data_IF_338100781200
#
_entry.id   IF_338100781200
#
_cell.length_a   1.000
_cell.length_b   1.000
_cell.length_c   1.000
_cell.angle_alpha   90.00
_cell.angle_beta   90.00
_cell.angle_gamma   90.00
#
_symmetry.space_group_name_H-M   'P 1'
#
loop_
_entity.id
_entity.type
_entity.pdbx_description
1 polymer ?
#
# COMPACT_ATOMS: atom_id res chain seq x y z
N UNK A 1 19.23 5.93 8.04
CA UNK A 1 17.99 4.65 7.80
C UNK A 1 17.61 4.62 6.35
N UNK A 2 17.96 3.60 5.82
CA UNK A 2 17.50 3.16 4.70
C UNK A 2 16.10 3.47 4.47
N UNK A 3 15.41 3.91 2.94
CA UNK A 3 14.22 4.20 2.74
C UNK A 3 13.94 3.59 1.60
N UNK A 4 12.39 2.82 1.27
CA UNK A 4 11.81 2.24 0.40
C UNK A 4 10.32 3.19 0.03
N UNK A 5 10.13 2.35 -1.00
CA UNK A 5 9.12 3.04 -1.60
C UNK A 5 7.89 1.93 -1.15
N UNK A 6 6.56 2.90 -0.85
CA UNK A 6 5.24 2.31 -0.30
C UNK A 6 4.22 2.01 -1.79
N UNK A 7 3.65 0.75 -1.60
CA UNK A 7 2.73 0.49 -2.96
C UNK A 7 1.25 0.02 -2.00
N UNK A 8 0.32 0.84 -2.21
CA UNK A 8 -0.96 0.73 -1.52
C UNK A 8 -1.97 0.37 -2.92
N UNK A 9 -2.38 -0.59 -2.67
CA UNK A 9 -3.28 -1.17 -3.47
C UNK A 9 -4.86 -0.65 -3.32
N UNK A 10 -5.63 -0.08 -4.41
CA UNK A 10 -6.77 0.40 -4.01
C UNK A 10 -7.43 0.31 -5.77
N UNK A 11 -7.98 -0.91 -5.64
CA UNK A 11 -9.02 -1.48 -6.82
C UNK A 11 -10.67 -0.71 -6.79
N UNK A 12 -11.03 0.03 -7.59
CA UNK A 12 -12.45 0.25 -7.37
C UNK A 12 -13.55 -0.61 -7.03
N UNK A 13 -13.44 -1.68 -8.00
CA UNK A 13 -14.37 -3.17 -7.40
C UNK A 13 -14.05 -3.43 -5.87
N UNK A 14 -14.83 -3.91 -4.96
CA UNK A 14 -14.38 -4.72 -3.81
C UNK A 14 -15.84 -5.60 -3.46
N UNK A 15 -15.58 -6.61 -2.90
CA UNK A 15 -16.49 -7.32 -2.74
C UNK A 15 -17.35 -7.21 -1.05
N UNK A 16 -18.47 -7.07 -1.24
CA UNK A 16 -19.18 -7.10 0.06
C UNK A 16 -19.47 -5.53 0.14
N UNK A 17 -18.60 -4.40 0.34
CA UNK A 17 -18.68 -3.10 0.47
C UNK A 17 -18.35 -2.38 -1.07
N UNK A 18 -19.21 -1.55 -1.28
CA UNK A 18 -18.75 -0.51 -2.84
C UNK A 18 -18.02 -0.19 -2.38
N UNK A 19 -17.05 -0.13 -3.17
CA UNK A 19 -15.96 1.65 -3.60
C UNK A 19 -15.40 1.59 -1.71
N UNK A 20 -14.89 0.40 -1.41
CA UNK A 20 -14.59 0.23 -0.03
C UNK A 20 -13.67 1.05 0.57
N UNK A 21 -12.33 1.30 -0.55
CA UNK A 21 -11.03 1.98 -0.45
C UNK A 21 -11.51 3.26 -0.56
N UNK A 22 -12.40 4.15 -0.64
CA UNK A 22 -12.76 5.98 -0.69
C UNK A 22 -14.11 5.90 0.19
N UNK A 23 -14.55 5.37 0.69
CA UNK A 23 -15.20 5.02 1.49
C UNK A 23 -14.68 5.97 2.83
N UNK A 24 -15.54 7.32 3.29
CA UNK A 24 -15.44 7.75 4.24
C UNK A 24 -15.23 7.48 5.87
N UNK A 25 -14.37 7.50 6.45
CA UNK A 25 -14.25 7.22 7.86
C UNK A 25 -13.29 8.16 8.27
N UNK A 26 -14.59 9.02 9.27
CA UNK A 26 -14.05 10.07 10.30
C UNK A 26 -13.51 11.45 9.10
N UNK A 27 -14.72 11.42 8.43
CA UNK A 27 -14.21 12.34 7.40
C UNK A 27 -13.57 12.87 6.46
N UNK A 28 -12.52 11.40 6.51
CA UNK A 28 -11.23 10.97 5.44
C UNK A 28 -11.87 9.95 4.29
N UNK A 29 -11.66 9.75 3.66
CA UNK A 29 -11.70 8.29 2.52
C UNK A 29 -10.77 6.86 3.39
N UNK A 30 -11.29 6.60 3.40
CA UNK A 30 -10.41 4.54 3.98
C UNK A 30 -8.70 4.82 3.32
N UNK A 31 -8.81 5.11 2.14
CA UNK A 31 -7.10 5.50 1.59
C UNK A 31 -6.14 6.26 2.02
N UNK A 32 -6.85 7.35 2.37
CA UNK A 32 -6.37 8.85 3.11
C UNK A 32 -5.26 8.12 3.94
N UNK A 33 -5.87 7.35 5.34
CA UNK A 33 -5.37 7.09 6.16
C UNK A 33 -3.70 6.42 5.94
N UNK A 34 -3.98 5.19 4.84
CA UNK A 34 -2.90 4.56 4.70
C UNK A 34 -1.42 5.77 3.94
N UNK A 35 -1.92 6.56 3.25
CA UNK A 35 -1.33 7.27 3.00
C UNK A 35 -0.63 8.08 3.74
N UNK A 36 -1.22 8.42 4.49
CA UNK A 36 -1.36 9.69 5.66
C UNK A 36 0.19 8.75 6.08
N UNK A 37 -0.18 7.58 6.83
CA UNK A 37 0.72 6.68 7.65
C UNK A 37 1.93 6.66 6.89
N UNK A 38 2.22 6.37 5.41
CA UNK A 38 3.30 6.33 5.27
C UNK A 38 4.17 7.52 4.53
N UNK A 39 3.51 8.45 4.62
CA UNK A 39 4.15 9.85 4.57
C UNK A 39 4.29 10.32 5.91
N UNK A 40 3.97 10.22 6.99
CA UNK A 40 4.27 10.05 8.13
C UNK A 40 5.48 9.39 8.59
N UNK A 41 5.29 8.08 7.84
CA UNK A 41 7.16 6.99 8.21
C UNK A 41 8.11 7.62 7.33
N UNK A 42 9.09 7.74 8.52
CA UNK A 42 10.39 8.28 7.63
C UNK A 42 10.96 7.19 6.91
N UNK A 43 11.04 6.05 7.23
CA UNK A 43 11.22 5.06 6.08
C UNK A 43 11.17 4.82 4.95
N UNK A 44 9.87 5.52 4.58
CA UNK A 44 8.90 5.64 3.39
C UNK A 44 9.62 6.96 2.33
N UNK A 45 9.85 6.63 0.87
CA UNK A 45 10.72 7.61 0.41
C UNK A 45 9.26 8.32 -0.39
N UNK A 46 8.45 7.41 -1.13
CA UNK A 46 7.59 7.66 -1.66
C UNK A 46 6.03 6.47 -1.39
N UNK A 47 5.24 7.26 -2.04
CA UNK A 47 3.88 6.75 -2.08
C UNK A 47 3.50 6.72 -2.88
N UNK A 48 2.72 5.20 -3.42
CA UNK A 48 2.25 5.06 -4.91
C UNK A 48 0.87 4.23 -4.71
N UNK A 49 0.04 4.71 -5.36
CA UNK A 49 -1.18 4.12 -5.05
C UNK A 49 -1.36 2.93 -6.52
N UNK A 50 -1.67 1.96 -6.39
CA UNK A 50 -2.38 1.38 -7.39
C UNK A 50 -4.02 0.77 -7.82
N UNK A 51 -3.83 1.45 -8.84
CA UNK A 51 -5.89 1.89 -9.26
C UNK A 51 -5.86 1.27 -10.23
N UNK A 52 -7.43 1.41 -10.36
CA UNK A 52 -7.96 1.25 -11.90
C UNK A 52 -8.83 1.82 -11.97
N UNK A 53 -8.83 2.63 -11.05
CA UNK A 53 -10.16 3.67 -11.43
C UNK A 53 -9.62 5.61 -11.22
N UNK A 54 -10.10 5.93 -12.28
CA UNK A 54 -9.74 7.94 -12.35
C UNK A 54 -9.75 8.50 -11.10
N UNK A 55 -11.30 8.09 -10.00
CA UNK A 55 -11.97 8.79 -8.77
C UNK A 55 -10.96 8.15 -7.74
N UNK A 56 -10.54 7.04 -7.70
CA UNK A 56 -9.47 6.76 -6.69
C UNK A 56 -8.13 7.56 -6.87
N UNK A 57 -7.18 7.45 -8.27
CA UNK A 57 -6.32 8.04 -8.33
C UNK A 57 -6.48 9.64 -8.06
N UNK A 58 -7.35 10.34 -8.41
CA UNK A 58 -7.29 11.69 -8.17
C UNK A 58 -7.66 11.86 -6.38
N UNK A 59 -8.39 11.18 -5.61
CA UNK A 59 -8.51 10.85 -4.41
C UNK A 59 -7.17 11.11 -3.87
N UNK A 60 -6.27 10.08 -3.97
CA UNK A 60 -4.94 9.75 -4.09
C UNK A 60 -3.89 10.59 -4.09
N UNK A 61 -4.37 11.41 -5.25
CA UNK A 61 -3.15 12.35 -5.81
C UNK A 61 -3.25 13.62 -4.87
N UNK A 62 -4.63 13.74 -4.68
CA UNK A 62 -5.03 15.03 -3.50
C UNK A 62 -4.55 14.73 -1.89
N UNK A 63 -4.13 13.35 -1.70
CA UNK A 63 -3.96 13.27 -0.06
C UNK A 63 -1.93 13.07 -0.36
N UNK A 64 -1.43 13.35 -1.85
CA UNK A 64 -0.03 13.51 -1.76
C UNK A 64 0.76 12.15 -2.19
N UNK A 65 -0.34 11.24 -2.41
CA UNK A 65 0.52 10.00 -3.28
C UNK A 65 0.71 10.08 -4.65
N UNK A 66 1.38 9.15 -5.20
CA UNK A 66 1.92 9.15 -7.00
C UNK A 66 1.04 8.47 -6.99
N UNK A 67 0.57 8.87 -8.73
CA UNK A 67 -0.26 7.53 -9.34
C UNK A 67 0.24 7.15 -10.97
N UNK A 68 1.67 7.08 -11.18
CA UNK A 68 2.41 6.55 -12.00
C UNK A 68 1.49 6.12 -13.40
N UNK A 69 0.87 5.24 -12.96
CA UNK A 69 0.02 4.29 -13.51
C UNK A 69 -1.39 3.95 -13.75
N UNK A 70 -2.22 3.07 -14.28
CA UNK A 70 -3.43 2.68 -14.41
C UNK A 70 -2.93 1.44 -14.45
N UNK A 71 -4.08 0.28 -13.45
CA UNK A 71 -3.84 -0.88 -13.18
C UNK A 71 -4.78 -1.59 -14.12
N UNK A 72 -4.28 -2.57 -14.96
CA UNK A 72 -5.22 -3.11 -16.04
C UNK A 72 -6.48 -3.80 -15.11
N UNK A 73 -7.52 -3.90 -15.69
CA UNK A 73 -8.85 -4.20 -15.50
C UNK A 73 -8.79 -5.59 -15.10
N UNK A 74 -7.82 -6.51 -15.91
CA UNK A 74 -7.60 -8.26 -15.91
C UNK A 74 -6.65 -8.28 -14.27
N UNK A 75 -6.14 -7.31 -13.62
CA UNK A 75 -5.21 -6.94 -12.29
C UNK A 75 -6.26 -6.61 -11.03
N UNK A 76 -7.51 -6.12 -11.57
CA UNK A 76 -8.26 -5.33 -10.71
C UNK A 76 -9.57 -6.25 -10.22
N UNK A 77 -9.48 -7.57 -10.37
CA UNK A 77 -10.74 -8.43 -10.66
C UNK A 77 -10.52 -8.91 -8.60
N UNK A 78 -11.58 -9.65 -8.28
CA UNK A 78 -11.68 -10.28 -6.96
C UNK A 78 -10.68 -11.32 -6.91
N UNK A 79 -10.49 -11.98 -8.22
CA UNK A 79 -9.35 -13.24 -8.51
C UNK A 79 -8.15 -12.94 -8.78
N UNK A 80 -7.67 -11.33 -8.74
CA UNK A 80 -6.58 -11.11 -8.64
C UNK A 80 -5.50 -10.96 -7.43
N UNK A 81 -4.30 -11.10 -7.66
CA UNK A 81 -3.42 -11.83 -6.46
C UNK A 81 -2.69 -10.73 -6.27
N UNK A 82 -2.04 -10.29 -4.79
CA UNK A 82 -1.60 -9.39 -4.42
C UNK A 82 0.09 -9.39 -5.18
N UNK A 83 0.62 -10.83 -5.61
CA UNK A 83 1.76 -10.67 -6.02
C UNK A 83 1.86 -10.19 -7.96
N UNK A 84 0.74 -10.42 -8.39
CA UNK A 84 0.54 -9.90 -9.14
C UNK A 84 0.32 -8.26 -9.73
N UNK A 85 -0.46 -8.25 -8.81
CA UNK A 85 -0.41 -5.99 -8.56
C UNK A 85 1.07 -5.86 -7.89
N UNK A 86 1.87 -6.58 -7.32
CA UNK A 86 3.03 -6.21 -6.84
C UNK A 86 4.20 -6.55 -7.98
N UNK A 87 4.50 -7.62 -9.23
CA UNK A 87 4.66 -7.36 -10.33
C UNK A 87 4.39 -6.55 -11.14
N UNK A 88 3.23 -5.89 -11.33
CA UNK A 88 2.97 -5.03 -12.36
C UNK A 88 3.51 -3.63 -12.10
N UNK A 89 3.58 -3.26 -10.67
CA UNK A 89 4.41 -2.21 -9.96
C UNK A 89 5.82 -2.36 -10.20
N UNK A 90 6.38 -3.60 -10.08
CA UNK A 90 7.66 -3.95 -10.15
C UNK A 90 8.21 -3.18 -12.15
N UNK A 91 7.28 -3.70 -12.62
CA UNK A 91 8.02 -3.56 -14.38
C UNK A 91 7.34 -2.31 -14.51
N UNK A 92 6.09 -1.46 -14.16
CA UNK A 92 6.05 -0.09 -14.14
C UNK A 92 7.01 1.03 -13.58
N UNK A 93 7.62 0.91 -12.54
CA UNK A 93 8.22 2.02 -11.87
C UNK A 93 9.89 1.47 -11.26
N UNK A 94 9.70 0.20 -11.68
CA UNK A 94 11.20 -0.25 -11.29
C UNK A 94 11.57 -1.13 -9.61
N UNK A 95 13.02 -0.85 -9.44
CA UNK A 95 13.39 -1.07 -8.09
C UNK A 95 13.58 -2.71 -7.48
N UNK A 96 13.93 -3.02 -6.52
CA UNK A 96 13.77 -4.00 -6.05
C UNK A 96 13.71 -4.71 -4.46
N UNK A 97 12.78 -3.55 -3.85
CA UNK A 97 12.20 -3.34 -2.65
C UNK A 97 10.54 -2.79 -2.63
N UNK A 98 9.69 -3.18 -2.12
CA UNK A 98 8.60 -2.82 -1.91
C UNK A 98 7.99 -2.92 -0.58
N UNK A 99 7.92 -1.54 0.06
CA UNK A 99 6.09 -1.89 1.34
C UNK A 99 5.33 -1.37 0.47
N UNK A 100 4.20 -3.27 1.13
CA UNK A 100 3.01 -3.40 0.32
C UNK A 100 2.09 -2.95 1.11
N UNK A 101 1.37 -1.86 1.48
CA UNK A 101 0.34 -1.36 2.23
C UNK A 101 -0.72 -1.56 2.27
N UNK A 102 -1.97 -2.28 2.67
CA UNK A 102 -3.03 -2.90 2.39
C UNK A 102 -4.03 -1.13 2.88
N UNK A 103 -5.09 -0.99 2.82
CA UNK A 103 -5.44 0.21 2.88
C UNK A 103 -6.80 -0.51 3.45
N UNK A 104 -7.06 -1.19 3.52
CA UNK A 104 -7.76 -2.19 4.78
C UNK A 104 -7.75 -1.82 6.52
N UNK A 105 -6.31 -1.49 6.91
CA UNK A 105 -5.86 -1.32 8.05
C UNK A 105 -5.71 -0.03 8.03
N UNK A 106 -6.78 1.24 8.30
CA UNK A 106 -6.74 2.41 8.23
C UNK A 106 -5.61 3.06 9.56
N UNK A 107 -5.80 2.13 10.38
CA UNK A 107 -4.93 3.08 12.10
C UNK A 107 -3.94 2.60 12.24
N UNK A 108 -3.09 2.08 11.11
CA UNK A 108 -1.47 1.61 11.26
C UNK A 108 -0.82 2.92 11.40
N UNK A 109 -0.10 2.86 12.74
CA UNK A 109 1.08 3.76 12.81
C UNK A 109 2.12 3.54 11.79
N UNK A 110 2.35 5.22 12.08
CA UNK A 110 4.03 4.86 10.85
C UNK A 110 4.89 4.54 11.45
N UNK A 111 5.46 4.32 12.93
CA UNK A 111 6.19 3.37 13.87
C UNK A 111 6.11 1.90 13.19
N UNK A 112 4.91 1.28 13.20
CA UNK A 112 5.11 0.14 12.48
C UNK A 112 5.57 -0.21 11.40
N UNK A 113 5.12 0.71 10.81
CA UNK A 113 5.51 1.00 9.30
C UNK A 113 7.35 0.62 9.36
N UNK A 114 7.90 1.87 10.22
CA UNK A 114 9.15 2.06 10.03
C UNK A 114 9.99 0.67 10.88
N UNK A 115 9.20 0.31 12.00
CA UNK A 115 9.60 -1.31 12.17
C UNK A 115 10.00 -2.35 11.46
N UNK A 116 8.78 -2.57 10.55
CA UNK A 116 8.83 -3.74 9.92
C UNK A 116 10.08 -3.06 8.28
N UNK A 117 10.20 -2.19 8.30
CA UNK A 117 11.29 -1.53 7.20
C UNK A 117 12.65 -2.16 7.48
N UNK A 118 12.88 -1.62 8.75
CA UNK A 118 14.36 -1.81 9.52
C UNK A 118 14.20 -3.39 9.34
N UNK A 119 13.65 -3.85 10.16
CA UNK A 119 13.40 -5.75 10.17
C UNK A 119 13.20 -6.40 8.71
N UNK A 120 13.39 -5.90 7.51
CA UNK A 120 13.21 -6.26 6.30
C UNK A 120 14.96 -5.99 5.98
N UNK A 121 15.20 -5.09 6.39
CA UNK A 121 16.84 -4.72 5.60
C UNK A 121 17.59 -5.05 6.83
N UNK A 122 17.55 -5.34 7.85
CA UNK A 122 18.73 -6.02 8.90
C UNK A 122 18.33 -7.49 8.85
N UNK A 123 17.65 -8.37 7.70
CA UNK A 123 16.86 -9.53 8.07
C UNK A 123 17.92 -10.06 6.48
N UNK A 124 17.67 -9.26 5.34
CA UNK A 124 18.17 -9.47 4.23
C UNK A 124 19.01 -10.22 4.00
N UNK A 125 20.57 -10.33 4.30
CA UNK A 125 21.23 -11.59 4.64
C UNK A 125 21.10 -12.92 4.75
N UNK A 126 20.37 -12.64 5.98
CA UNK A 126 19.35 -14.53 6.03
C UNK A 126 18.48 -15.23 4.90
N UNK A 127 18.25 -14.44 3.91
CA UNK A 127 17.65 -15.17 2.76
C UNK A 127 15.88 -14.39 3.13
N UNK A 128 16.16 -13.11 3.83
CA UNK A 128 14.52 -12.84 4.29
C UNK A 128 14.12 -12.07 2.87
N UNK A 129 12.62 -12.89 2.50
CA UNK A 129 12.29 -12.09 1.20
C UNK A 129 11.09 -11.18 1.56
N UNK A 130 10.82 -11.14 3.00
CA UNK A 130 9.60 -10.09 3.36
C UNK A 130 9.23 -10.56 4.78
N UNK A 131 8.57 -9.25 5.12
CA UNK A 131 8.85 -9.24 6.49
C UNK A 131 7.27 -8.87 6.55
N UNK A 132 6.28 -9.01 7.74
CA UNK A 132 4.51 -8.90 7.92
C UNK A 132 4.86 -8.82 9.37
N UNK A 133 4.03 -7.64 9.47
CA UNK A 133 3.84 -7.34 10.65
C UNK A 133 2.25 -7.92 11.57
N UNK A 134 2.42 -8.27 12.42
CA UNK A 134 1.43 -9.01 13.06
C UNK A 134 0.64 -8.88 14.31
N UNK A 135 -0.37 -8.83 14.95
CA UNK A 135 -1.06 -8.77 16.26
C UNK A 135 -1.22 -10.32 16.63
N UNK A 136 -1.04 -10.40 18.02
CA UNK A 136 -1.79 -10.97 18.61
C UNK A 136 -2.57 -11.01 18.91
N UNK A 137 -3.57 -12.51 18.66
CA UNK A 137 -4.90 -12.71 18.84
C UNK A 137 -5.28 -12.70 20.74
N UNK A 138 -5.77 -11.78 21.03
CA UNK A 138 -6.48 -12.05 22.47
C UNK A 138 -6.98 -13.37 22.74
N UNK A 139 -6.13 -13.83 23.98
CA UNK A 139 -6.79 -15.37 24.17
C UNK A 139 -7.91 -15.63 24.46
#
# INVERSE_FOLDING_TARGET
>A
MKKISALIPARAGSKGVPKKNIKELIDHPLLAYSIAACKMAGSIERVIVSTDSQEIADIAIKYGAEVPFVRPPDLAQDSSKDIDVIKHYFEQVGGDDVAYIRPTTPLRLPSVINDCVDNYFKNQREFCTGVRSMHELPE
#
